data_IF_160466883121
#
_entry.id   IF_160466883121
#
_cell.length_a   1.000
_cell.length_b   1.000
_cell.length_c   1.000
_cell.angle_alpha   90.00
_cell.angle_beta   90.00
_cell.angle_gamma   90.00
#
_symmetry.space_group_name_H-M   'P 1'
#
loop_
_entity.id
_entity.type
_entity.pdbx_description
1 polymer ?
#
# COMPACT_ATOMS: atom_id res chain seq x y z
N UNK A 1 8.00 -10.52 8.83
CA UNK A 1 6.60 -11.04 8.12
C UNK A 1 6.43 -9.94 6.83
N UNK A 2 6.18 -11.12 6.13
CA UNK A 2 6.53 -10.74 4.46
C UNK A 2 5.07 -10.34 4.33
N UNK A 3 4.83 -8.97 3.41
CA UNK A 3 3.84 -8.18 3.02
C UNK A 3 2.22 -9.38 2.55
N UNK A 4 2.80 -10.35 1.95
CA UNK A 4 1.63 -11.50 1.49
C UNK A 4 1.11 -12.05 2.77
N UNK A 5 1.59 -12.41 4.04
CA UNK A 5 1.29 -13.12 5.01
C UNK A 5 0.29 -12.60 5.85
N UNK A 6 0.43 -11.12 5.98
CA UNK A 6 -1.35 -10.11 6.53
C UNK A 6 -2.20 -10.86 6.31
N UNK A 7 -3.20 -10.75 6.95
CA UNK A 7 -4.36 -11.68 6.18
C UNK A 7 -5.37 -9.96 6.01
N UNK A 8 -6.69 -9.91 4.60
CA UNK A 8 -7.04 -8.39 4.21
C UNK A 8 -7.38 -7.72 5.63
N UNK A 9 -8.20 -8.12 6.83
CA UNK A 9 -8.64 -7.23 7.71
C UNK A 9 -7.27 -6.37 8.06
N UNK A 10 -6.17 -7.04 8.02
CA UNK A 10 -4.91 -6.30 8.46
C UNK A 10 -4.75 -5.14 7.98
N UNK A 11 -4.70 -5.74 6.23
CA UNK A 11 -4.20 -5.06 5.53
C UNK A 11 -4.90 -3.44 5.61
N UNK A 12 -6.19 -4.07 5.35
CA UNK A 12 -7.82 -3.02 5.72
C UNK A 12 -7.31 -1.65 6.15
N UNK A 13 -7.06 -2.29 7.61
CA UNK A 13 -6.73 -1.79 8.60
C UNK A 13 -5.57 -0.74 8.29
N UNK A 14 -4.56 -0.79 7.83
CA UNK A 14 -3.30 -0.43 7.24
C UNK A 14 -3.29 0.49 6.56
N UNK A 15 -4.29 0.33 5.30
CA UNK A 15 -4.54 1.25 4.80
C UNK A 15 -5.16 2.31 4.97
N UNK A 16 -6.49 2.15 5.90
CA UNK A 16 -7.50 3.03 6.53
C UNK A 16 -6.73 4.05 7.10
N UNK A 17 -5.23 3.33 7.85
CA UNK A 17 -4.42 4.27 8.13
C UNK A 17 -3.52 5.33 7.65
N UNK A 18 -4.08 5.18 6.24
CA UNK A 18 -3.09 5.77 5.38
C UNK A 18 -1.93 5.38 5.18
N UNK A 19 -1.29 3.88 4.96
CA UNK A 19 -0.08 3.42 4.09
C UNK A 19 -1.06 2.27 3.10
N UNK A 20 -0.14 3.42 2.34
CA UNK A 20 -0.39 3.28 0.73
C UNK A 20 -0.08 2.31 -0.31
N UNK A 21 1.23 1.09 0.77
CA UNK A 21 1.57 -0.30 -0.04
C UNK A 21 0.94 -1.47 0.43
N UNK A 22 -0.25 -1.04 1.53
CA UNK A 22 -1.18 -2.02 1.79
C UNK A 22 -2.37 -2.00 0.90
N UNK A 23 -2.79 -1.20 0.57
CA UNK A 23 -4.08 -1.37 -0.71
C UNK A 23 -3.19 -1.70 -1.75
N UNK A 24 -1.83 -1.38 -2.28
CA UNK A 24 -1.54 -2.15 -2.93
C UNK A 24 -1.45 -3.71 -3.05
N UNK A 25 -1.13 -4.23 -2.26
CA UNK A 25 -1.09 -5.59 -2.06
C UNK A 25 -2.92 -6.03 -2.27
N UNK A 26 -3.97 -5.27 -1.67
CA UNK A 26 -5.38 -5.73 -1.58
C UNK A 26 -5.46 -5.60 -3.34
N UNK A 27 -4.82 -4.53 -4.49
CA UNK A 27 -5.08 -4.19 -5.24
C UNK A 27 -4.66 -5.73 -6.04
N UNK A 28 -3.54 -5.45 -6.03
CA UNK A 28 -2.48 -7.67 -6.26
C UNK A 28 -2.93 -8.29 -6.09
N UNK A 29 -3.87 -8.66 -4.86
CA UNK A 29 -4.53 -9.79 -4.68
C UNK A 29 -5.71 -10.22 -5.48
N UNK A 30 -6.94 -8.43 -5.25
CA UNK A 30 -8.16 -8.68 -6.02
C UNK A 30 -8.52 -8.12 -7.32
N UNK A 31 -6.95 -7.44 -7.34
CA UNK A 31 -7.46 -7.38 -9.17
C UNK A 31 -7.87 -7.93 -10.46
N UNK A 32 -7.22 -9.38 -10.12
CA UNK A 32 -7.86 -9.98 -11.66
C UNK A 32 -8.99 -10.51 -10.90
N UNK A 33 -9.98 -10.66 -10.04
CA UNK A 33 -10.96 -11.00 -9.72
C UNK A 33 -11.83 -9.67 -9.86
N UNK A 34 -11.80 -8.43 -9.87
CA UNK A 34 -12.42 -7.20 -10.10
C UNK A 34 -12.42 -7.27 -11.36
N UNK A 35 -10.72 -6.97 -12.13
CA UNK A 35 -11.03 -7.34 -13.88
C UNK A 35 -11.89 -8.44 -14.41
N UNK A 36 -12.07 -9.36 -13.87
CA UNK A 36 -12.67 -10.42 -14.57
C UNK A 36 -14.61 -9.80 -14.47
N UNK A 37 -14.38 -9.37 -13.27
CA UNK A 37 -15.86 -9.06 -13.22
C UNK A 37 -16.59 -7.82 -14.16
N UNK A 38 -14.89 -6.96 -14.27
CA UNK A 38 -15.94 -5.67 -15.60
C UNK A 38 -15.32 -5.93 -16.64
N UNK A 39 -15.44 -7.29 -17.56
CA UNK A 39 -14.95 -7.98 -18.47
C UNK A 39 -15.71 -7.58 -19.78
N UNK A 40 -17.06 -7.44 -19.01
CA UNK A 40 -18.39 -6.59 -20.41
C UNK A 40 -17.94 -5.32 -20.66
N UNK A 41 -17.35 -4.35 -19.93
CA UNK A 41 -17.20 -2.62 -19.93
C UNK A 41 -16.49 -2.64 -21.74
N UNK A 42 -16.47 -1.56 -22.09
CA UNK A 42 -16.26 -0.74 -23.25
C UNK A 42 -14.86 -0.97 -22.65
N UNK A 43 -14.05 -0.19 -21.90
CA UNK A 43 -12.75 -0.31 -21.23
C UNK A 43 -12.52 -0.94 -20.24
N UNK A 44 -12.56 -2.63 -19.71
CA UNK A 44 -12.48 -3.22 -18.41
C UNK A 44 -10.79 -2.77 -17.59
N UNK A 45 -9.77 -2.15 -18.10
CA UNK A 45 -8.63 -1.79 -17.43
C UNK A 45 -9.59 -0.20 -16.67
N UNK A 46 -9.81 0.48 -17.48
CA UNK A 46 -10.21 1.70 -16.83
C UNK A 46 -11.52 2.09 -15.87
N UNK A 47 -12.55 0.58 -16.49
CA UNK A 47 -13.25 0.36 -15.29
C UNK A 47 -12.89 -0.54 -13.87
N UNK A 48 -12.14 -1.41 -13.91
CA UNK A 48 -11.43 -2.06 -13.04
C UNK A 48 -10.30 -0.75 -12.09
N UNK A 49 -9.86 0.25 -12.67
CA UNK A 49 -9.43 1.06 -12.10
C UNK A 49 -10.23 2.31 -11.36
N UNK A 50 -11.57 2.36 -11.72
CA UNK A 50 -12.62 3.28 -11.12
C UNK A 50 -13.13 2.62 -9.71
N UNK A 51 -13.62 1.20 -10.27
CA UNK A 51 -13.88 0.65 -9.05
C UNK A 51 -13.19 0.74 -8.10
N UNK A 52 -11.34 0.50 -7.95
CA UNK A 52 -10.41 0.92 -7.19
C UNK A 52 -10.09 2.52 -6.64
N UNK A 53 -10.57 3.39 -7.53
CA UNK A 53 -10.61 4.43 -6.70
C UNK A 53 -11.90 4.70 -5.81
N UNK A 54 -13.00 4.42 -6.34
CA UNK A 54 -14.22 4.52 -5.55
C UNK A 54 -13.76 3.88 -4.04
N UNK A 55 -13.14 2.29 -3.96
CA UNK A 55 -12.76 1.86 -2.97
C UNK A 55 -11.73 2.37 -2.12
N UNK A 56 -10.76 3.26 -2.49
CA UNK A 56 -9.96 4.59 -1.96
C UNK A 56 -11.07 5.63 -1.30
N UNK A 57 -12.07 6.12 -1.87
CA UNK A 57 -12.80 7.17 -1.25
C UNK A 57 -13.55 6.55 -0.46
N UNK A 58 -14.20 5.28 -0.31
CA UNK A 58 -14.97 4.77 0.58
C UNK A 58 -14.18 4.09 1.53
N UNK A 59 -13.13 3.77 1.67
CA UNK A 59 -12.10 3.09 2.51
C UNK A 59 -11.91 3.30 4.30
N UNK A 60 -12.31 5.18 4.49
CA UNK A 60 -12.48 5.17 5.81
C UNK A 60 -13.08 5.25 6.32
N UNK A 61 -14.91 4.50 5.47
CA UNK A 61 -15.79 4.26 6.53
C UNK A 61 -16.08 2.93 6.90
N UNK A 62 -15.14 1.84 6.01
CA UNK A 62 -15.38 0.35 5.84
C UNK A 62 -14.76 0.06 7.16
N UNK A 63 -15.80 -0.77 7.44
CA UNK A 63 -15.31 -2.10 8.27
C UNK A 63 -13.46 -2.69 7.86
N UNK A 64 -13.31 -2.97 8.31
CA UNK A 64 -12.04 -3.80 8.27
C UNK A 64 -11.98 -5.30 8.37
N UNK A 65 -13.42 -5.46 8.99
CA UNK A 65 -13.36 -7.16 9.58
C UNK A 65 -14.16 -7.67 7.93
N UNK A 66 -15.03 -6.70 7.43
CA UNK A 66 -15.60 -7.00 6.05
C UNK A 66 -15.14 -8.00 5.09
N UNK A 67 -15.26 -8.61 4.28
CA UNK A 67 -14.69 -9.28 3.52
C UNK A 67 -14.17 -8.31 1.94
N UNK A 68 -13.24 -8.07 2.45
CA UNK A 68 -12.47 -6.87 1.05
C UNK A 68 -13.05 -7.31 -0.41
N UNK A 69 -12.70 -9.21 -1.05
CA UNK A 69 -13.28 -9.32 -2.09
C UNK A 69 -15.06 -9.02 -2.06
N UNK A 70 -15.90 -9.03 -1.69
CA UNK A 70 -17.32 -8.70 -0.97
C UNK A 70 -17.22 -7.15 -1.76
N UNK A 71 -16.70 -6.66 -0.55
CA UNK A 71 -17.17 -4.78 -0.97
C UNK A 71 -16.55 -4.59 -2.24
N UNK A 72 -15.24 -5.03 -2.95
CA UNK A 72 -14.77 -4.50 -4.05
C UNK A 72 -15.78 -5.11 -5.17
N UNK A 73 -16.65 -6.07 -5.18
CA UNK A 73 -17.59 -6.37 -6.50
C UNK A 73 -18.79 -6.13 -6.23
N UNK A 74 -19.03 -5.33 -4.60
CA UNK A 74 -20.58 -4.43 -4.70
C UNK A 74 -20.22 -2.97 -5.20
N UNK A 75 -18.92 -2.78 -5.01
CA UNK A 75 -18.54 -1.48 -5.76
C UNK A 75 -18.63 -1.56 -7.09
N UNK A 76 -18.03 -2.79 -8.03
CA UNK A 76 -18.65 -3.36 -9.16
C UNK A 76 -19.66 -3.73 -9.96
N UNK A 77 -20.73 -3.25 -8.44
CA UNK A 77 -22.37 -3.54 -9.12
C UNK A 77 -22.57 -4.74 -9.60
N UNK A 78 -21.48 -5.73 -8.95
CA UNK A 78 -21.86 -7.47 -9.30
C UNK A 78 -21.34 -8.50 -7.90
N UNK A 79 -22.34 -9.01 -7.86
CA UNK A 79 -22.17 -9.90 -6.64
C UNK A 79 -21.57 -11.50 -7.02
N UNK A 80 -20.91 -11.54 -8.18
CA UNK A 80 -19.83 -12.89 -8.25
C UNK A 80 -18.98 -12.78 -9.11
N UNK A 81 -18.01 -12.88 -8.78
CA UNK A 81 -16.24 -12.92 -10.17
C UNK A 81 -16.97 -14.16 -11.10
N UNK A 82 -16.72 -14.07 -12.63
CA UNK A 82 -16.66 -15.00 -13.82
C UNK A 82 -15.93 -15.57 -13.51
N UNK A 83 -16.17 -16.80 -14.01
CA UNK A 83 -15.00 -18.13 -14.20
C UNK A 83 -14.94 -18.11 -16.18
N UNK A 84 -13.75 -17.54 -16.19
CA UNK A 84 -12.35 -17.91 -15.93
C UNK A 84 -11.76 -16.47 -15.30
N UNK A 85 -11.26 -16.54 -14.39
CA UNK A 85 -10.36 -15.30 -13.84
C UNK A 85 -9.50 -14.79 -14.84
N UNK A 86 -9.72 -13.66 -15.39
CA UNK A 86 -8.61 -13.43 -16.26
C UNK A 86 -7.77 -12.35 -15.31
N UNK A 87 -6.21 -12.79 -15.52
CA UNK A 87 -5.22 -12.22 -15.22
C UNK A 87 -5.12 -11.07 -15.30
N UNK A 88 -4.21 -10.27 -14.06
CA UNK A 88 -4.01 -8.57 -14.49
C UNK A 88 -2.76 -8.58 -14.73
N UNK A 89 -2.37 -7.93 -15.91
CA UNK A 89 -0.67 -7.83 -16.15
C UNK A 89 -0.11 -6.74 -15.20
N UNK A 90 1.20 -7.36 -15.07
CA UNK A 90 2.10 -6.44 -14.29
C UNK A 90 2.15 -4.51 -14.63
N UNK A 91 2.04 -4.68 -15.97
CA UNK A 91 1.78 -3.13 -16.59
C UNK A 91 0.74 -2.63 -16.35
N UNK A 92 -0.45 -3.42 -16.33
CA UNK A 92 -1.87 -2.88 -16.09
C UNK A 92 -1.92 -2.31 -14.64
N UNK A 93 -1.42 -3.27 -14.11
CA UNK A 93 -1.25 -2.88 -12.26
C UNK A 93 -0.47 -1.58 -11.83
N UNK A 94 0.61 -1.75 -12.52
CA UNK A 94 1.14 -0.47 -12.25
C UNK A 94 0.74 0.73 -12.94
N UNK A 95 0.38 0.75 -13.70
CA UNK A 95 -0.82 1.63 -14.69
C UNK A 95 -1.81 2.40 -13.61
N UNK A 96 -2.28 1.05 -12.57
CA UNK A 96 -3.67 1.48 -11.76
C UNK A 96 -3.12 1.89 -10.91
N UNK A 97 -1.84 1.60 -9.95
CA UNK A 97 -1.51 1.76 -9.25
C UNK A 97 -1.05 3.40 -9.03
N UNK A 98 -0.59 3.85 -10.44
CA UNK A 98 0.25 5.35 -10.33
C UNK A 98 -1.01 6.22 -10.43
N UNK A 99 -2.39 5.75 -10.84
CA UNK A 99 -2.86 6.49 -11.05
C UNK A 99 -3.74 6.98 -9.38
N UNK A 100 -4.14 5.53 -8.71
CA UNK A 100 -4.27 5.35 -7.36
C UNK A 100 -3.77 5.98 -6.51
N UNK A 101 -2.29 6.09 -6.72
CA UNK A 101 -1.03 7.21 -6.09
C UNK A 101 -1.48 8.70 -5.68
N UNK A 102 -1.93 9.52 -7.36
CA UNK A 102 -2.22 10.65 -7.38
C UNK A 102 -3.60 10.44 -6.55
N UNK A 103 -4.59 9.80 -6.68
CA UNK A 103 -6.22 9.74 -6.41
C UNK A 103 -5.81 10.06 -4.71
N UNK A 104 -4.77 9.22 -4.14
CA UNK A 104 -4.85 8.68 -2.76
C UNK A 104 -4.79 10.02 -2.16
N UNK A 105 -6.22 10.12 -1.04
CA UNK A 105 -6.78 11.06 -0.19
C UNK A 105 -5.59 11.99 0.56
N UNK A 106 -4.51 12.62 0.07
CA UNK A 106 -3.42 13.16 0.92
C UNK A 106 -3.68 13.45 2.00
N UNK A 107 -3.83 12.52 3.12
CA UNK A 107 -4.10 12.87 4.49
C UNK A 107 -3.02 14.18 4.89
N UNK A 108 -3.30 15.09 5.52
CA UNK A 108 -2.44 16.27 6.12
C UNK A 108 -2.13 15.62 7.01
N UNK A 109 -0.43 15.27 6.93
CA UNK A 109 -0.15 14.31 7.12
C UNK A 109 -0.38 14.90 8.94
N UNK A 110 -0.21 14.22 9.70
CA UNK A 110 -0.68 13.94 11.21
C UNK A 110 0.22 14.78 11.27
N UNK A 111 0.22 15.89 12.05
CA UNK A 111 1.50 17.07 12.52
C UNK A 111 2.62 16.40 13.19
N UNK A 112 2.93 15.39 12.59
CA UNK A 112 3.93 14.24 13.94
C UNK A 112 5.56 14.87 13.98
N UNK A 113 5.70 15.76 13.24
CA UNK A 113 6.17 16.49 13.13
C UNK A 113 6.65 17.81 14.17
N UNK A 114 5.06 18.33 14.25
CA UNK A 114 4.69 19.55 15.07
C UNK A 114 5.08 18.56 16.46
N UNK A 115 4.33 18.07 17.12
CA UNK A 115 4.17 17.64 18.38
C UNK A 115 5.72 17.29 19.04
N UNK A 116 6.37 16.22 18.58
CA UNK A 116 7.79 15.91 18.84
C UNK A 116 8.45 17.07 18.97
N UNK A 117 8.28 18.02 18.00
CA UNK A 117 9.42 19.59 17.72
C UNK A 117 9.28 20.13 18.67
N UNK A 118 7.37 20.43 19.28
CA UNK A 118 7.42 21.00 20.08
C UNK A 118 7.83 20.63 21.32
N UNK A 119 7.21 19.46 21.24
CA UNK A 119 7.59 18.94 22.92
C UNK A 119 9.43 18.93 23.35
N UNK A 120 10.08 18.63 22.26
CA UNK A 120 11.69 18.67 22.27
C UNK A 120 11.91 20.16 22.47
N UNK A 121 11.08 21.14 21.76
CA UNK A 121 11.46 22.62 22.37
C UNK A 121 10.68 22.72 23.62
N UNK A 122 10.18 22.26 24.09
CA UNK A 122 9.44 22.83 25.70
C UNK A 122 10.15 22.09 26.53
N UNK A 123 10.58 20.86 26.43
CA UNK A 123 11.72 20.18 26.99
C UNK A 123 13.31 21.18 26.73
N UNK A 124 13.76 21.67 25.79
CA UNK A 124 15.21 22.69 25.73
C UNK A 124 14.56 23.34 26.79
N UNK A 125 13.43 24.77 26.54
CA UNK A 125 13.13 25.51 27.12
C UNK A 125 13.42 25.12 28.75
N UNK A 126 12.55 23.74 29.00
CA UNK A 126 12.59 23.33 30.41
C UNK A 126 13.92 23.26 31.57
N UNK A 127 14.81 22.20 30.44
CA UNK A 127 16.12 22.34 30.61
C UNK A 127 16.99 23.79 30.83
N UNK A 128 16.66 24.64 29.92
CA UNK A 128 17.24 25.79 29.88
C UNK A 128 17.06 27.15 30.78
N UNK A 129 15.99 26.59 31.83
CA UNK A 129 15.29 26.95 32.75
C UNK A 129 15.73 26.47 34.15
N UNK A 130 15.95 25.54 34.13
CA UNK A 130 16.46 24.63 34.97
C UNK A 130 17.78 24.41 35.23
N UNK A 131 18.82 25.06 34.88
CA UNK A 131 20.45 24.37 34.86
C UNK A 131 20.44 25.98 35.39
N UNK A 132 19.87 27.37 35.19
CA UNK A 132 20.29 28.51 36.42
C UNK A 132 20.18 28.29 37.55
N UNK A 133 19.11 27.72 37.59
CA UNK A 133 18.29 27.39 39.06
C UNK A 133 19.35 26.45 39.87
N UNK A 134 19.73 25.20 39.17
CA UNK A 134 20.82 24.59 39.66
C UNK A 134 22.34 24.90 40.24
N UNK A 135 22.75 25.62 38.73
CA UNK A 135 23.78 26.41 39.41
C UNK A 135 24.23 27.19 40.59
N UNK A 136 22.85 27.91 40.85
CA UNK A 136 22.54 28.64 41.64
C UNK A 136 22.24 27.96 43.27
N UNK A 137 21.53 27.06 43.38
CA UNK A 137 21.69 25.89 44.20
C UNK A 137 23.24 25.22 44.49
N UNK A 138 24.02 25.41 43.75
CA UNK A 138 25.22 24.40 44.14
C UNK A 138 26.38 25.45 44.15
N UNK A 139 26.31 26.82 44.11
CA UNK A 139 27.12 27.63 44.51
C UNK A 139 27.30 27.65 45.88
N UNK A 140 26.46 27.59 47.10
CA UNK A 140 26.41 27.59 48.54
C UNK A 140 26.53 26.20 49.09
N UNK A 141 28.17 25.45 48.68
CA UNK A 141 28.67 24.52 49.40
C UNK A 141 30.31 25.56 49.96
N UNK A 142 29.86 25.50 51.37
CA UNK A 142 31.24 25.96 52.18
C UNK A 142 32.38 25.74 51.75
N UNK A 143 33.21 25.84 51.41
CA UNK A 143 34.75 24.74 51.06
C UNK A 143 35.15 24.28 52.67
N UNK A 144 35.21 23.11 52.52
CA UNK A 144 35.83 22.39 53.57
C UNK A 144 36.87 21.64 52.86
N UNK A 145 37.87 22.49 53.10
CA UNK A 145 39.42 22.80 52.77
C UNK A 145 40.09 22.43 51.64
N UNK A 146 40.63 23.73 51.47
CA UNK A 146 41.72 24.02 50.40
C UNK A 146 43.18 22.67 50.91
N UNK A 147 42.64 21.76 50.22
CA UNK A 147 43.95 20.80 50.00
C UNK A 147 44.64 21.43 48.99
N UNK A 148 46.09 22.04 48.91
CA UNK A 148 46.92 21.97 47.95
C UNK A 148 47.22 21.05 47.23
N UNK A 149 46.39 21.27 45.91
CA UNK A 149 46.57 19.95 44.54
C UNK A 149 48.30 20.50 44.58
N UNK A 150 48.84 19.42 45.02
CA UNK A 150 49.74 19.04 44.26
C UNK A 150 49.84 17.94 43.04
N UNK A 151 50.58 18.67 41.61
CA UNK A 151 50.39 18.17 40.78
C UNK A 151 51.08 16.67 40.75
N UNK A 152 50.32 15.62 40.62
CA UNK A 152 50.67 14.02 40.51
C UNK A 152 51.33 14.20 39.07
N UNK A 153 52.14 13.83 38.55
CA UNK A 153 52.04 13.62 36.92
C UNK A 153 51.47 12.11 36.87
N UNK A 154 50.32 12.10 36.37
CA UNK A 154 49.44 11.20 35.69
C UNK A 154 50.81 10.27 34.53
N UNK A 155 50.89 9.11 35.23
CA UNK A 155 51.44 8.28 34.19
C UNK A 155 50.69 7.47 33.55
N UNK A 156 51.10 8.40 32.03
CA UNK A 156 50.44 7.19 31.01
C UNK A 156 50.55 5.94 31.10
N UNK A 157 49.51 4.92 31.12
CA UNK A 157 49.47 3.65 31.06
C UNK A 157 49.18 3.54 29.69
N UNK A 158 50.14 2.88 28.84
CA UNK A 158 49.73 2.69 27.21
C UNK A 158 48.70 1.46 27.35
N UNK A 159 47.42 1.46 27.12
CA UNK A 159 46.28 1.05 26.97
C UNK A 159 46.47 0.26 25.63
N UNK A 160 47.65 -0.86 25.37
CA UNK A 160 47.70 -1.37 24.34
C UNK A 160 46.49 -2.70 24.32
N UNK A 161 44.91 -2.28 23.43
CA UNK A 161 44.19 -2.95 23.10
C UNK A 161 43.89 -2.57 21.74
N UNK A 162 45.14 -2.89 20.99
CA UNK A 162 45.16 -3.12 19.30
C UNK A 162 44.09 -3.85 19.04
N UNK A 163 42.69 -3.32 19.29
CA UNK A 163 41.46 -4.35 18.65
C UNK A 163 41.68 -4.49 17.36
N UNK A 164 42.50 -5.20 16.92
CA UNK A 164 42.42 -5.82 15.65
C UNK A 164 40.78 -6.02 15.14
N UNK A 165 40.00 -5.10 14.51
CA UNK A 165 38.86 -5.30 14.09
C UNK A 165 38.89 -6.22 12.88
N UNK A 166 39.17 -7.79 12.81
CA UNK A 166 39.09 -8.79 12.13
C UNK A 166 38.06 -8.23 11.30
N UNK A 167 38.06 -7.82 9.99
CA UNK A 167 37.35 -7.49 9.26
C UNK A 167 36.35 -9.19 8.53
N UNK A 168 35.43 -9.12 9.34
CA UNK A 168 35.24 -10.20 8.65
C UNK A 168 34.48 -10.34 7.09
N UNK A 169 35.29 -10.93 6.55
CA UNK A 169 34.88 -11.29 5.00
C UNK A 169 33.68 -11.32 4.56
N UNK A 170 33.35 -10.10 3.70
CA UNK A 170 32.17 -9.96 3.18
C UNK A 170 31.39 -10.99 2.70
N UNK A 171 30.38 -11.27 2.98
CA UNK A 171 29.50 -12.68 2.21
C UNK A 171 30.08 -12.74 0.72
N UNK A 172 30.90 -13.68 0.65
CA UNK A 172 30.89 -13.88 -1.53
C UNK A 172 29.36 -15.07 -1.79
N UNK A 173 28.74 -13.96 -1.96
CA UNK A 173 27.64 -14.32 -3.60
C UNK A 173 27.89 -14.48 -4.31
N UNK A 174 27.81 -16.47 -4.18
CA UNK A 174 28.10 -17.00 -5.69
C UNK A 174 26.46 -17.16 -6.18
N UNK A 175 26.74 -16.05 -7.35
CA UNK A 175 26.17 -16.09 -8.28
C UNK A 175 25.52 -17.86 -9.03
N UNK A 176 24.19 -18.34 -8.74
CA UNK A 176 24.24 -19.66 -9.40
C UNK A 176 24.55 -19.61 -10.94
N UNK A 177 25.74 -20.42 -11.22
CA UNK A 177 26.22 -20.57 -12.83
C UNK A 177 24.90 -21.28 -13.50
N UNK A 178 25.07 -20.20 -13.84
CA UNK A 178 23.91 -20.22 -15.64
C UNK A 178 24.13 -21.81 -16.46
N UNK A 179 24.20 -22.91 -16.98
CA UNK A 179 23.94 -24.04 -17.12
C UNK A 179 24.64 -23.91 -18.49
N UNK A 180 25.97 -23.95 -18.86
CA UNK A 180 26.05 -23.58 -20.16
C UNK A 180 25.52 -24.84 -21.16
N UNK A 181 24.54 -25.18 -21.22
CA UNK A 181 23.92 -25.76 -22.36
C UNK A 181 22.28 -25.27 -22.17
N UNK A 182 22.40 -23.77 -22.16
CA UNK A 182 21.23 -23.75 -23.38
C UNK A 182 21.82 -23.01 -24.77
N UNK A 183 21.08 -23.91 -25.67
CA UNK A 183 20.91 -23.08 -26.87
C UNK A 183 21.16 -21.81 -26.87
N UNK A 184 22.44 -21.35 -27.33
CA UNK A 184 22.56 -19.96 -27.72
C UNK A 184 21.55 -19.36 -28.24
N UNK A 185 21.02 -18.13 -27.97
CA UNK A 185 19.22 -17.89 -28.78
C UNK A 185 20.78 -16.40 -29.34
N UNK A 186 20.68 -16.57 -30.44
CA UNK A 186 21.10 -15.66 -31.50
C UNK A 186 20.85 -14.15 -31.42
N UNK A 187 21.62 -13.48 -30.91
CA UNK A 187 20.90 -11.87 -30.49
C UNK A 187 20.38 -11.16 -31.69
N UNK A 188 18.99 -11.01 -31.41
CA UNK A 188 18.22 -9.85 -31.98
C UNK A 188 18.78 -9.22 -32.68
N UNK A 189 19.19 -8.79 -33.73
CA UNK A 189 19.99 -7.59 -34.15
C UNK A 189 19.38 -5.91 -33.36
N UNK A 190 20.96 -5.20 -33.24
CA UNK A 190 20.54 -4.18 -32.31
C UNK A 190 19.53 -3.40 -33.09
N UNK A 191 18.33 -3.19 -32.03
CA UNK A 191 17.91 -1.44 -32.70
C UNK A 191 18.11 -0.57 -32.01
N UNK A 192 18.99 0.00 -33.34
CA UNK A 192 19.57 1.14 -33.33
C UNK A 192 18.61 2.45 -33.14
N UNK A 193 18.23 3.20 -31.87
CA UNK A 193 17.47 3.75 -31.76
C UNK A 193 18.42 5.35 -31.91
N UNK A 194 17.45 5.36 -32.97
CA UNK A 194 17.94 6.86 -33.96
C UNK A 194 17.34 7.92 -32.86
N UNK A 195 18.29 8.23 -32.26
CA UNK A 195 17.77 9.81 -31.56
C UNK A 195 17.14 10.75 -32.47
N UNK A 196 16.31 11.20 -32.13
CA UNK A 196 15.28 11.98 -32.65
C UNK A 196 16.18 13.68 -32.53
N UNK A 197 16.41 14.26 -33.76
CA UNK A 197 17.07 15.74 -33.07
C UNK A 197 16.18 16.78 -32.67
N UNK A 198 16.62 17.01 -31.18
CA UNK A 198 16.52 18.33 -30.55
C UNK A 198 16.11 19.15 -31.61
N UNK A 199 14.76 19.69 -31.21
CA UNK A 199 14.16 20.61 -31.85
C UNK A 199 14.72 21.90 -31.26
N UNK A 200 15.94 22.86 -32.29
CA UNK A 200 15.87 24.20 -31.83
C UNK A 200 14.72 25.06 -32.12
N UNK A 201 13.82 24.74 -31.02
CA UNK A 201 13.14 25.87 -30.00
C UNK A 201 13.79 27.07 -30.38
N UNK A 202 13.29 28.07 -31.28
CA UNK A 202 14.18 29.84 -31.39
C UNK A 202 12.99 30.40 -30.67
N UNK A 203 13.65 30.49 -29.48
CA UNK A 203 12.66 31.58 -28.68
C UNK A 203 11.70 32.57 -29.51
N UNK A 204 10.40 32.31 -29.85
CA UNK A 204 9.25 33.83 -29.81
C UNK A 204 8.77 34.22 -28.86
N UNK A 205 8.32 35.56 -28.74
CA UNK A 205 7.51 36.11 -27.71
C UNK A 205 6.44 35.90 -27.46
N UNK A 206 6.44 34.77 -26.31
CA UNK A 206 5.11 34.00 -25.41
C UNK A 206 3.93 34.85 -25.61
N UNK A 207 3.15 34.30 -26.85
CA UNK A 207 1.62 34.96 -26.90
C UNK A 207 1.04 35.24 -25.06
N UNK A 208 0.47 36.34 -24.65
CA UNK A 208 0.15 36.72 -23.71
C UNK A 208 -1.21 35.86 -23.68
N UNK A 209 -2.07 34.75 -22.17
CA UNK A 209 -3.07 34.51 -22.54
C UNK A 209 -3.98 35.49 -22.53
N UNK A 210 -4.84 35.86 -23.31
CA UNK A 210 -6.32 36.20 -23.81
C UNK A 210 -6.80 35.51 -22.77
N UNK A 211 -7.36 36.38 -21.30
CA UNK A 211 -8.39 35.68 -20.66
C UNK A 211 -10.09 36.23 -21.23
N UNK A 212 -10.62 35.16 -22.10
CA UNK A 212 -11.85 35.44 -22.51
C UNK A 212 -12.89 35.28 -20.83
N UNK A 213 -13.43 36.29 -20.62
CA UNK A 213 -14.33 35.79 -19.79
C UNK A 213 -15.66 35.64 -20.15
N UNK A 214 -15.93 34.46 -20.49
CA UNK A 214 -17.35 34.29 -20.88
C UNK A 214 -18.15 34.46 -19.54
N UNK A 215 -19.01 35.49 -19.46
CA UNK A 215 -20.63 35.81 -18.63
C UNK A 215 -20.74 34.54 -18.87
N UNK A 216 -21.13 33.64 -18.06
CA UNK A 216 -22.61 32.44 -17.74
C UNK A 216 -23.29 33.11 -17.38
N UNK A 217 -24.64 33.40 -18.04
CA UNK A 217 -26.06 34.28 -17.63
C UNK A 217 -26.14 32.70 -16.58
N UNK A 218 -26.28 33.61 -15.31
CA UNK A 218 -27.38 33.36 -13.86
C UNK A 218 -28.54 32.42 -14.61
N UNK A 219 -28.39 31.09 -13.99
CA UNK A 219 -29.69 30.16 -14.24
C UNK A 219 -30.90 30.45 -13.50
N UNK A 220 -31.95 31.06 -14.10
CA UNK A 220 -33.42 31.10 -13.40
C UNK A 220 -33.60 30.21 -12.17
N UNK A 221 -34.33 30.62 -11.12
CA UNK A 221 -34.49 29.82 -10.38
C UNK A 221 -36.30 28.63 -10.65
N UNK A 222 -36.00 27.83 -10.76
CA UNK A 222 -37.24 26.94 -11.36
C UNK A 222 -37.97 26.81 -9.67
N UNK A 223 -39.32 26.91 -10.00
CA UNK A 223 -40.13 26.87 -8.89
C UNK A 223 -40.41 25.50 -8.57
N UNK A 224 -39.87 25.27 -6.99
CA UNK A 224 -40.15 23.97 -6.39
C UNK A 224 -41.39 23.88 -6.35
N UNK A 225 -41.77 22.82 -7.28
CA UNK A 225 -43.52 22.45 -6.69
C UNK A 225 -42.91 20.90 -5.95
N UNK A 226 -44.27 21.47 -4.95
CA UNK A 226 -44.51 20.44 -3.39
C UNK A 226 -44.87 19.33 -4.37
N UNK A 227 -44.42 18.00 -3.60
CA UNK A 227 -44.56 16.70 -4.28
C UNK A 227 -46.31 16.27 -2.93
N UNK A 228 -46.77 15.88 -4.02
CA UNK A 228 -48.15 14.94 -3.91
C UNK A 228 -47.93 13.82 -2.60
N UNK A 229 -48.70 13.97 -1.41
CA UNK A 229 -48.80 12.89 -0.68
C UNK A 229 -49.36 11.55 -1.55
N UNK A 230 -47.95 10.51 -1.46
CA UNK A 230 -48.55 9.05 -1.80
C UNK A 230 -48.97 8.43 -1.16
N UNK A 231 -50.69 7.63 -1.66
CA UNK A 231 -51.28 6.79 -0.48
C UNK A 231 -50.84 5.49 0.02
N UNK A 232 -50.97 5.49 1.53
CA UNK A 232 -50.69 4.11 2.38
C UNK A 232 -51.29 3.15 1.57
N UNK A 233 -50.59 1.93 0.82
CA UNK A 233 -51.18 0.73 0.88
C UNK A 233 -50.75 -0.14 1.62
N UNK A 234 -51.72 -0.59 1.90
CA UNK A 234 -51.87 -2.07 2.79
C UNK A 234 -50.68 -3.22 2.19
N UNK A 235 -50.22 -3.55 3.52
CA UNK A 235 -49.19 -4.41 2.97
C UNK A 235 -50.26 -6.11 2.90
N UNK A 236 -49.81 -6.31 1.91
CA UNK A 236 -50.34 -7.60 1.64
C UNK A 236 -49.33 -9.38 1.92
N UNK A 237 -50.35 -9.83 2.74
CA UNK A 237 -49.52 -11.39 3.21
C UNK A 237 -49.06 -11.97 2.09
N UNK A 238 -47.24 -12.34 2.25
CA UNK A 238 -46.88 -12.92 0.84
C UNK A 238 -47.16 -14.27 0.76
N UNK A 239 -46.55 -14.34 -0.46
CA UNK A 239 -46.87 -16.51 -0.97
C UNK A 239 -46.10 -17.13 -0.17
N UNK A 240 -46.84 -18.08 0.57
CA UNK A 240 -45.97 -19.54 1.17
C UNK A 240 -44.70 -19.70 0.03
N UNK A 241 -43.53 -20.10 0.45
CA UNK A 241 -42.98 -20.82 -0.05
C UNK A 241 -43.16 -22.14 0.24
N UNK A 242 -42.88 -23.23 -0.89
CA UNK A 242 -42.94 -24.42 -0.96
C UNK A 242 -41.65 -24.79 -0.31
N UNK A 243 -42.03 -25.98 0.47
CA UNK A 243 -41.08 -26.70 1.40
C UNK A 243 -40.12 -27.41 -0.12
N UNK A 244 -38.64 -27.24 0.56
CA UNK A 244 -37.46 -28.33 -0.84
C UNK A 244 -37.37 -29.67 -0.34
N UNK A 245 -38.08 -30.19 -1.17
CA UNK A 245 -37.60 -31.47 -1.69
C UNK A 245 -36.71 -31.87 -1.99
N UNK A 246 -35.44 -32.84 -0.77
CA UNK A 246 -34.69 -33.33 -1.13
C UNK A 246 -34.43 -34.51 -2.44
N UNK A 247 -33.63 -34.32 -3.42
CA UNK A 247 -33.71 -34.79 -4.47
C UNK A 247 -33.12 -36.44 -3.74
N UNK A 248 -33.54 -37.73 -4.60
CA UNK A 248 -32.69 -38.65 -4.05
C UNK A 248 -31.32 -39.02 -4.24
N UNK A 249 -30.66 -39.39 -3.17
CA UNK A 249 -29.10 -39.35 -3.05
C UNK A 249 -28.72 -40.64 -3.70
N UNK A 250 -28.50 -40.43 -4.80
CA UNK A 250 -28.13 -41.73 -5.84
C UNK A 250 -26.67 -42.32 -4.97
N UNK A 251 -26.51 -43.92 -4.40
CA UNK A 251 -25.06 -44.33 -3.66
C UNK A 251 -23.84 -44.35 -5.09
N UNK A 252 -23.20 -43.40 -4.60
CA UNK A 252 -22.14 -43.96 -5.54
C UNK A 252 -21.29 -45.60 -5.73
N UNK A 253 -20.83 -45.72 -6.66
CA UNK A 253 -20.74 -46.88 -6.33
C UNK A 253 -19.48 -46.85 -5.78
N UNK A 254 -18.79 -48.20 -5.31
CA UNK A 254 -17.45 -48.21 -4.62
C UNK A 254 -16.40 -48.09 -5.47
N UNK A 255 -15.73 -47.15 -4.59
CA UNK A 255 -14.30 -46.79 -5.37
C UNK A 255 -13.56 -47.99 -4.90
N UNK A 256 -12.74 -48.27 -5.69
CA UNK A 256 -11.89 -49.52 -6.04
C UNK A 256 -10.71 -48.78 -5.62
N UNK A 257 -9.71 -50.04 -4.80
CA UNK A 257 -8.49 -49.26 -3.78
C UNK A 257 -7.81 -49.59 -4.60
N UNK A 258 -6.90 -48.23 -5.49
CA UNK A 258 -5.56 -47.98 -6.28
C UNK A 258 -4.75 -48.77 -5.22
N UNK A 259 -4.03 -49.69 -6.29
CA UNK A 259 -3.31 -50.95 -6.22
C UNK A 259 -1.82 -50.31 -6.56
N UNK A 260 -0.98 -49.39 -6.26
CA UNK A 260 0.67 -49.96 -5.78
C UNK A 260 1.30 -48.58 -6.70
N UNK A 261 1.88 -47.43 -5.21
CA UNK A 261 3.08 -46.93 -5.95
C UNK A 261 3.65 -47.54 -4.31
N UNK A 262 4.49 -48.61 -4.28
CA UNK A 262 5.30 -49.48 -3.79
C UNK A 262 6.54 -49.36 -4.34
N UNK A 263 7.52 -47.74 -4.52
CA UNK A 263 8.83 -48.60 -5.25
C UNK A 263 9.65 -46.85 -5.59
N UNK A 264 10.08 -46.22 -4.33
CA UNK A 264 11.44 -45.49 -5.08
C UNK A 264 12.03 -45.57 -3.78
N UNK A 265 13.08 -46.95 -3.07
CA UNK A 265 14.02 -47.10 -2.32
C UNK A 265 15.34 -46.97 -3.37
N UNK A 266 15.78 -45.89 -3.77
CA UNK A 266 17.54 -45.91 -4.18
C UNK A 266 17.54 -44.65 -4.05
N UNK A 267 18.85 -44.55 -2.79
CA UNK A 267 20.28 -44.46 -2.64
C UNK A 267 21.20 -44.14 -3.57
N UNK A 268 21.90 -43.65 -2.77
CA UNK A 268 23.26 -43.22 -3.62
C UNK A 268 24.03 -42.19 -2.59
N UNK A 269 25.51 -42.45 -2.43
CA UNK A 269 25.94 -42.12 -0.91
C UNK A 269 26.31 -40.29 -1.28
#
# INVERSE_FOLDING_TARGET
>A
MRYGDRSDAELMALAQAGWSPAFAVLLHRYGPAIRSAVRHEPDPIAATRDVFVTALEELPRMDPEFPVREWLLDIAGTDRVPDPIIPLGEDERDAIWASLITAWPGRPRPPRTGLRRAALVLGLVALAALVPVLVFLAGEAPDPGAEELRAHPVAEEPNGDEVTETAEPLPTFSFPSVPENQPRQTPTPEQTVTETPEPEGTAGPSPMPTVTVTDDPDPDPQPTGDPDPQPTGDPDPGPTEPEPTDPPVDPLPPIDPDPGDDDNATGTP
#
